data_IF_807605380089
#
_entry.id   IF_807605380089
#
_cell.length_a   1.000
_cell.length_b   1.000
_cell.length_c   1.000
_cell.angle_alpha   90.00
_cell.angle_beta   90.00
_cell.angle_gamma   90.00
#
_symmetry.space_group_name_H-M   'P 1'
#
loop_
_entity.id
_entity.type
_entity.pdbx_description
1 polymer ?
#
# COMPACT_ATOMS: atom_id res chain seq x y z
N UNK A 1 -21.95 30.91 1.88
CA UNK A 1 -22.16 29.80 1.00
C UNK A 1 -20.65 28.99 0.86
N UNK A 2 -20.89 27.72 1.01
CA UNK A 2 -19.66 26.69 1.06
C UNK A 2 -19.23 26.75 -0.93
N UNK A 3 -18.30 26.88 -1.45
CA UNK A 3 -17.86 26.50 -2.97
C UNK A 3 -17.57 25.45 -3.02
N UNK A 4 -19.26 25.02 -4.39
CA UNK A 4 -18.68 23.74 -4.21
C UNK A 4 -17.40 23.13 -5.04
N UNK A 5 -16.94 23.93 -5.51
CA UNK A 5 -15.39 23.25 -5.96
C UNK A 5 -14.27 22.93 -5.08
N UNK A 6 -14.49 23.72 -3.64
CA UNK A 6 -13.66 23.07 -2.96
C UNK A 6 -13.80 21.66 -1.86
N UNK A 7 -15.33 21.90 -2.39
CA UNK A 7 -15.84 20.52 -1.56
C UNK A 7 -15.35 19.27 -2.77
N UNK A 8 -15.60 19.00 -3.75
CA UNK A 8 -14.91 18.15 -5.28
C UNK A 8 -13.83 17.97 -5.26
N UNK A 9 -12.24 19.48 -4.90
CA UNK A 9 -11.01 18.84 -4.56
C UNK A 9 -10.55 18.22 -3.29
N UNK A 10 -11.84 18.64 -2.16
CA UNK A 10 -11.02 17.81 -1.13
C UNK A 10 -11.65 16.11 -0.68
N UNK A 11 -12.76 15.92 -1.69
CA UNK A 11 -13.62 14.76 -1.81
C UNK A 11 -12.38 13.77 -3.09
N UNK A 12 -12.03 14.62 -3.54
CA UNK A 12 -11.02 13.71 -4.40
C UNK A 12 -9.72 13.83 -4.06
N UNK A 13 -8.85 14.25 -3.31
CA UNK A 13 -7.70 14.10 -2.49
C UNK A 13 -8.03 13.08 -1.60
N UNK A 14 -8.92 13.03 -0.68
CA UNK A 14 -9.19 12.13 -0.37
C UNK A 14 -9.20 10.82 -0.53
N UNK A 15 -9.94 10.43 -1.43
CA UNK A 15 -10.59 9.21 -2.81
C UNK A 15 -9.17 9.11 -2.87
N UNK A 16 -7.89 9.49 -3.27
CA UNK A 16 -6.84 9.39 -3.79
C UNK A 16 -5.62 8.83 -2.97
N UNK A 17 -5.77 9.35 -1.38
CA UNK A 17 -4.92 9.01 -0.13
C UNK A 17 -5.58 7.74 0.41
N UNK A 18 -7.54 7.58 0.00
CA UNK A 18 -7.66 6.08 0.54
C UNK A 18 -7.38 5.05 -0.49
N UNK A 19 -7.03 5.30 -2.00
CA UNK A 19 -6.74 4.51 -3.20
C UNK A 19 -4.97 4.53 -2.63
N UNK A 20 -4.12 5.39 -2.57
CA UNK A 20 -2.94 4.62 -2.09
C UNK A 20 -2.83 4.03 -0.79
N UNK A 21 -3.05 4.08 0.17
CA UNK A 21 -3.49 3.53 1.15
C UNK A 21 -3.79 2.11 0.79
N UNK A 22 -4.87 1.84 0.49
CA UNK A 22 -5.16 0.15 -0.19
C UNK A 22 -4.10 -0.19 -0.76
N UNK A 23 -3.53 0.61 -1.88
CA UNK A 23 -2.13 -0.27 -2.53
C UNK A 23 -1.14 -0.36 -1.64
N UNK A 24 -0.92 0.53 -0.68
CA UNK A 24 0.02 -0.40 0.43
C UNK A 24 0.23 -1.21 1.12
N UNK A 25 -1.13 -1.64 1.46
CA UNK A 25 -1.84 -2.39 2.20
C UNK A 25 -2.49 -3.67 1.32
N UNK A 26 -2.46 -3.77 0.27
CA UNK A 26 -2.34 -4.65 -0.53
C UNK A 26 -0.52 -5.29 -0.67
N UNK A 27 -0.10 -4.59 -0.93
CA UNK A 27 1.39 -4.87 -1.08
C UNK A 27 1.93 -5.22 0.35
N UNK A 28 1.47 -4.75 1.55
CA UNK A 28 1.94 -5.49 3.16
C UNK A 28 1.42 -7.46 3.14
N UNK A 29 0.05 -6.90 2.57
CA UNK A 29 -0.56 -8.23 2.70
C UNK A 29 -0.07 -9.47 1.50
N UNK A 30 0.23 -9.02 1.03
CA UNK A 30 0.99 -10.07 -0.40
C UNK A 30 2.03 -9.99 0.14
N UNK A 31 3.16 -9.37 0.92
CA UNK A 31 4.47 -9.71 1.48
C UNK A 31 4.32 -10.49 2.57
N UNK A 32 3.58 -10.51 3.55
CA UNK A 32 2.92 -11.39 4.68
C UNK A 32 2.51 -12.29 4.24
N UNK A 33 1.62 -12.98 3.30
CA UNK A 33 1.76 -13.95 2.76
C UNK A 33 2.61 -14.97 2.46
N UNK A 34 3.44 -14.47 1.38
CA UNK A 34 4.96 -15.10 0.44
C UNK A 34 5.30 -15.09 2.09
N UNK A 35 5.77 -13.92 3.16
CA UNK A 35 6.58 -14.93 4.18
C UNK A 35 6.21 -16.16 4.92
N UNK A 36 4.79 -15.85 4.48
CA UNK A 36 3.83 -16.99 5.57
C UNK A 36 4.09 -18.40 4.96
N UNK A 37 4.40 -18.33 3.58
CA UNK A 37 4.23 -19.98 3.31
C UNK A 37 4.57 -20.91 4.11
N UNK A 38 3.97 -22.12 3.90
CA UNK A 38 4.09 -23.58 4.92
C UNK A 38 5.62 -24.26 4.78
N UNK A 39 5.86 -24.17 3.35
CA UNK A 39 7.18 -24.54 3.22
C UNK A 39 8.03 -23.51 2.83
N UNK A 40 9.40 -23.96 3.90
CA UNK A 40 10.42 -22.91 4.03
C UNK A 40 10.49 -22.73 2.74
N UNK A 41 10.91 -23.27 1.69
CA UNK A 41 11.70 -23.24 0.28
C UNK A 41 10.26 -22.27 -0.69
N UNK A 42 9.67 -22.09 -0.76
CA UNK A 42 8.76 -21.33 -1.23
C UNK A 42 8.72 -20.28 -0.42
N UNK A 43 9.33 -19.51 0.53
CA UNK A 43 9.10 -18.03 1.07
C UNK A 43 9.78 -17.48 0.46
N UNK A 44 9.30 -16.05 0.16
CA UNK A 44 10.29 -15.10 -0.22
C UNK A 44 11.54 -14.65 0.44
N UNK A 45 12.59 -14.59 -0.66
CA UNK A 45 13.89 -14.15 -0.06
C UNK A 45 14.02 -13.37 0.85
N UNK A 46 14.47 -12.82 1.66
CA UNK A 46 14.46 -11.59 2.86
C UNK A 46 14.93 -10.36 2.46
N UNK A 47 15.78 -10.11 1.04
CA UNK A 47 16.16 -9.09 0.01
C UNK A 47 14.96 -8.85 -0.32
N UNK A 48 14.30 -9.22 -0.95
CA UNK A 48 12.81 -9.07 -1.57
C UNK A 48 11.66 -8.32 -0.99
N UNK A 49 11.85 -9.20 0.22
CA UNK A 49 10.93 -8.75 1.33
C UNK A 49 11.26 -7.13 2.11
N UNK A 50 12.49 -6.61 2.08
CA UNK A 50 13.30 -5.47 2.34
C UNK A 50 12.90 -4.67 0.94
N UNK A 51 12.79 -4.91 -0.05
CA UNK A 51 12.65 -4.28 -1.08
C UNK A 51 11.05 -3.88 -1.52
N UNK A 52 9.76 -5.06 -1.43
CA UNK A 52 9.01 -4.70 -1.37
C UNK A 52 8.46 -3.62 0.12
N UNK A 53 8.95 -3.52 1.12
CA UNK A 53 8.82 -2.57 1.86
C UNK A 53 9.14 -1.75 2.23
N UNK A 54 10.02 -1.30 1.34
CA UNK A 54 10.91 -0.19 1.39
C UNK A 54 10.50 0.74 0.37
N UNK A 55 9.90 0.74 -1.07
CA UNK A 55 9.82 1.16 -2.17
C UNK A 55 8.40 2.34 -1.97
N UNK A 56 7.80 2.25 -0.60
CA UNK A 56 6.32 2.58 -0.23
C UNK A 56 7.08 3.34 1.05
N UNK A 57 8.31 3.95 1.84
CA UNK A 57 8.32 4.53 2.89
C UNK A 57 8.62 6.20 2.02
N UNK A 58 8.68 5.64 1.04
CA UNK A 58 9.78 7.32 0.13
C UNK A 58 7.92 7.97 -0.07
N UNK A 59 7.58 8.44 0.86
CA UNK A 59 6.16 9.41 0.72
C UNK A 59 6.40 10.81 1.47
#
# INVERSE_FOLDING_TARGET
VIDSHLLDESNNTATERSAARNELLMTIMETGLSCSRESPNERMEMKEVVAGLRIRQKT
#
